data_IF_652637497413
#
_entry.id   IF_652637497413
#
_cell.length_a   1.000
_cell.length_b   1.000
_cell.length_c   1.000
_cell.angle_alpha   90.00
_cell.angle_beta   90.00
_cell.angle_gamma   90.00
#
_symmetry.space_group_name_H-M   'P 1'
#
loop_
_entity.id
_entity.type
_entity.pdbx_description
1 polymer ?
#
# COMPACT_ATOMS: atom_id res chain seq x y z
N UNK A 1 61.55 3.42 -23.59
CA UNK A 1 60.45 4.05 -23.57
C UNK A 1 59.64 2.91 -23.21
N UNK A 2 58.96 2.84 -22.36
CA UNK A 2 58.04 1.74 -22.52
C UNK A 2 56.89 2.24 -21.72
N UNK A 3 55.57 2.77 -22.11
CA UNK A 3 54.43 3.41 -21.38
C UNK A 3 53.27 2.15 -21.19
N UNK A 4 53.41 1.68 -19.71
CA UNK A 4 52.92 0.85 -19.27
C UNK A 4 50.94 1.31 -19.50
N UNK A 5 50.37 0.49 -19.75
CA UNK A 5 49.02 0.32 -19.38
C UNK A 5 48.59 0.67 -18.14
N UNK A 6 47.69 1.71 -18.24
CA UNK A 6 46.90 1.70 -16.88
C UNK A 6 45.77 0.75 -16.31
N UNK A 7 45.96 0.05 -15.51
CA UNK A 7 44.88 -0.76 -14.88
C UNK A 7 43.86 -0.15 -14.30
N UNK A 8 42.51 -0.33 -14.45
CA UNK A 8 41.43 0.27 -14.04
C UNK A 8 40.62 -1.12 -13.35
N UNK A 9 40.94 -0.24 -11.97
CA UNK A 9 40.53 -1.66 -10.95
C UNK A 9 39.04 -1.36 -10.38
N UNK A 10 38.28 -2.11 -11.09
CA UNK A 10 36.59 -1.98 -10.34
C UNK A 10 36.46 -2.05 -8.67
N UNK A 11 36.15 -0.93 -8.19
CA UNK A 11 35.83 -0.86 -6.63
C UNK A 11 34.34 -1.34 -6.97
N UNK A 12 33.95 -2.31 -5.90
CA UNK A 12 32.70 -2.63 -5.68
C UNK A 12 32.62 -1.87 -4.23
N UNK A 13 31.15 -1.11 -4.65
CA UNK A 13 30.25 -0.80 -3.35
C UNK A 13 30.04 -1.95 -2.43
N UNK A 14 30.07 -1.71 -0.87
CA UNK A 14 29.91 -2.31 -0.77
C UNK A 14 27.83 -2.40 -0.30
N UNK A 15 27.19 -3.05 -0.64
CA UNK A 15 25.79 -3.36 -0.80
C UNK A 15 25.29 -3.00 0.76
N UNK A 16 24.10 -2.13 0.14
CA UNK A 16 23.15 -1.67 1.37
C UNK A 16 22.91 -3.19 2.24
N UNK A 17 23.02 -3.29 3.54
CA UNK A 17 22.45 -4.19 4.66
C UNK A 17 21.18 -3.78 4.74
N UNK A 18 19.78 -4.58 4.07
CA UNK A 18 18.38 -4.12 3.96
C UNK A 18 18.25 -5.14 5.75
N UNK A 19 17.87 -4.17 6.59
CA UNK A 19 16.78 -4.28 7.98
C UNK A 19 15.46 -4.18 7.78
N UNK A 20 15.17 -5.67 7.11
CA UNK A 20 13.59 -6.02 7.58
C UNK A 20 12.78 -5.43 8.66
N UNK A 21 11.67 -4.37 8.10
CA UNK A 21 11.21 -3.66 9.76
C UNK A 21 10.25 -4.57 9.96
N UNK A 22 10.27 -5.31 11.30
CA UNK A 22 9.21 -6.46 11.41
C UNK A 22 7.73 -6.02 11.52
N UNK A 23 7.00 -6.83 11.22
CA UNK A 23 5.57 -6.45 11.09
C UNK A 23 5.36 -5.52 12.62
N UNK A 24 4.90 -4.46 12.69
CA UNK A 24 4.51 -3.51 13.49
C UNK A 24 3.28 -3.54 13.32
N UNK A 25 2.66 -4.66 14.40
CA UNK A 25 1.15 -3.88 14.92
C UNK A 25 0.34 -2.96 14.59
N UNK A 26 -0.49 -2.44 14.32
CA UNK A 26 -0.88 -1.44 14.15
C UNK A 26 -2.40 -1.60 15.22
N UNK A 27 -2.49 -2.56 15.92
CA UNK A 27 -3.55 -3.01 16.28
C UNK A 27 -2.89 -3.92 17.81
N UNK A 28 -3.24 -3.60 19.09
CA UNK A 28 -2.64 -4.64 20.24
C UNK A 28 -3.29 -6.19 19.61
N UNK A 29 -2.09 -7.26 19.66
CA UNK A 29 -2.74 -8.66 19.87
C UNK A 29 -3.38 -9.03 20.69
N UNK A 30 -4.55 -8.09 21.41
CA UNK A 30 -5.68 -8.11 22.17
C UNK A 30 -6.69 -7.89 21.24
N UNK A 31 -6.74 -7.24 19.88
CA UNK A 31 -7.97 -6.72 19.36
C UNK A 31 -8.65 -8.11 19.23
N UNK A 32 -9.56 -8.48 19.78
CA UNK A 32 -10.67 -9.64 19.43
C UNK A 32 -11.92 -8.75 17.89
N UNK A 33 -11.71 -9.30 16.83
CA UNK A 33 -12.73 -8.38 16.06
C UNK A 33 -14.14 -8.70 16.46
N UNK A 34 -14.19 -9.42 17.19
CA UNK A 34 -16.03 -10.27 16.94
C UNK A 34 -16.93 -9.64 18.04
N UNK A 35 -16.03 -8.43 19.24
CA UNK A 35 -16.82 -7.96 20.27
C UNK A 35 -16.99 -6.27 20.14
N UNK A 36 -16.72 -5.61 18.90
CA UNK A 36 -16.99 -4.12 18.73
C UNK A 36 -17.79 -4.04 19.34
N UNK A 37 -18.23 -3.12 20.38
CA UNK A 37 -19.61 -2.66 21.40
C UNK A 37 -19.92 -1.89 20.10
N UNK A 38 -20.75 -2.47 18.99
CA UNK A 38 -21.78 -0.85 18.33
C UNK A 38 -22.18 -1.83 16.93
N UNK A 39 -23.20 -2.70 16.62
CA UNK A 39 -23.41 -3.23 15.42
C UNK A 39 -22.75 -2.76 13.99
N UNK A 40 -22.07 -3.37 13.27
CA UNK A 40 -21.25 -2.84 11.83
C UNK A 40 -22.71 -2.12 11.19
N UNK A 41 -23.12 -1.29 11.46
CA UNK A 41 -23.86 -0.48 11.08
C UNK A 41 -23.53 0.69 10.08
N UNK A 42 -21.93 1.01 9.74
CA UNK A 42 -21.83 2.00 8.90
C UNK A 42 -20.05 1.76 8.68
N UNK A 43 -20.47 0.85 7.49
CA UNK A 43 -19.40 0.66 6.71
C UNK A 43 -19.06 1.91 6.08
N UNK A 44 -17.65 2.47 6.53
CA UNK A 44 -17.10 3.83 5.91
C UNK A 44 -16.77 3.45 4.52
N UNK A 45 -17.57 3.68 3.50
CA UNK A 45 -17.18 3.38 2.32
C UNK A 45 -17.01 4.86 1.29
N UNK A 46 -16.27 4.79 0.32
CA UNK A 46 -15.39 6.11 -0.10
C UNK A 46 -16.83 7.21 -0.87
N UNK A 47 -16.84 8.17 -1.13
CA UNK A 47 -18.19 8.70 -1.91
C UNK A 47 -17.65 8.61 -3.39
N UNK A 48 -16.19 8.35 -3.64
CA UNK A 48 -15.77 8.13 -5.06
C UNK A 48 -17.02 7.44 -6.29
N UNK A 49 -17.18 7.75 -6.60
CA UNK A 49 -18.49 7.50 -8.16
C UNK A 49 -18.13 6.71 -8.74
N UNK A 50 -16.33 6.22 -8.48
CA UNK A 50 -15.65 4.82 -9.64
C UNK A 50 -15.67 3.51 -8.44
N UNK A 51 -15.93 3.99 -7.11
CA UNK A 51 -15.62 2.62 -6.14
C UNK A 51 -16.40 1.45 -6.17
N UNK A 52 -17.58 2.01 -6.86
CA UNK A 52 -18.72 0.83 -6.87
C UNK A 52 -18.17 -0.24 -7.93
N UNK A 53 -16.68 0.04 -9.12
CA UNK A 53 -16.46 -0.33 -9.75
C UNK A 53 -14.85 -1.18 -9.55
N UNK A 54 -14.52 -0.69 -8.37
CA UNK A 54 -13.29 -1.15 -7.61
C UNK A 54 -13.71 -2.53 -6.72
N UNK A 55 -13.39 -3.36 -7.72
CA UNK A 55 -13.46 -4.70 -7.14
C UNK A 55 -12.51 -5.10 -5.76
N UNK A 56 -11.49 -4.69 -6.39
CA UNK A 56 -10.41 -5.29 -5.63
C UNK A 56 -10.54 -4.51 -4.10
N UNK A 57 -11.66 -3.55 -3.74
CA UNK A 57 -11.80 -2.98 -2.40
C UNK A 57 -13.05 -3.58 -1.56
N UNK A 58 -13.79 -3.79 -2.43
CA UNK A 58 -15.20 -3.88 -2.48
C UNK A 58 -15.69 -4.80 -3.09
N UNK A 59 -15.81 -6.42 -2.98
CA UNK A 59 -16.76 -7.28 -4.27
C UNK A 59 -17.89 -7.55 -3.46
N UNK A 60 -19.14 -7.08 -4.15
CA UNK A 60 -20.17 -7.74 -4.04
C UNK A 60 -20.95 -8.63 -4.89
N UNK A 61 -20.43 -8.72 -5.77
CA UNK A 61 -20.60 -9.60 -7.38
C UNK A 61 -20.39 -9.12 -7.95
N UNK A 62 -20.45 -7.94 -8.31
CA UNK A 62 -21.23 -6.99 -8.98
C UNK A 62 -20.56 -6.85 -10.88
N UNK A 63 -19.93 -7.68 -10.54
CA UNK A 63 -19.59 -7.93 -12.49
C UNK A 63 -19.34 -9.42 -12.91
N UNK A 64 -20.29 -10.31 -11.92
CA UNK A 64 -20.49 -11.85 -11.94
C UNK A 64 -19.28 -12.90 -11.25
N UNK A 65 -19.10 -11.76 -10.55
CA UNK A 65 -17.23 -12.34 -9.61
C UNK A 65 -17.67 -13.40 -8.36
N UNK A 66 -17.09 -14.13 -8.10
CA UNK A 66 -17.92 -14.20 -6.74
C UNK A 66 -17.65 -13.58 -5.67
N UNK A 67 -18.92 -13.22 -4.51
CA UNK A 67 -18.69 -11.80 -3.39
C UNK A 67 -17.79 -12.25 -2.12
N UNK A 68 -16.94 -10.62 -1.96
CA UNK A 68 -16.10 -11.25 -0.78
C UNK A 68 -14.72 -11.81 -1.15
N UNK A 69 -14.51 -12.03 -2.17
CA UNK A 69 -13.53 -12.11 -3.08
C UNK A 69 -12.67 -10.73 -3.37
N UNK A 70 -12.00 -10.33 -2.19
CA UNK A 70 -11.37 -8.97 -2.16
C UNK A 70 -10.36 -8.76 -1.24
N UNK A 71 -9.80 -7.95 -1.00
CA UNK A 71 -8.78 -7.52 -0.14
C UNK A 71 -9.21 -7.44 1.29
N UNK A 72 -10.61 -7.06 1.85
CA UNK A 72 -11.11 -6.72 2.53
C UNK A 72 -10.49 -5.80 3.49
N UNK A 73 -10.34 -4.62 2.18
CA UNK A 73 -9.84 -3.71 3.10
C UNK A 73 -10.55 -2.43 4.22
N UNK A 74 -12.28 -2.46 4.06
CA UNK A 74 -13.29 -2.09 4.92
C UNK A 74 -13.14 -2.11 6.18
N UNK A 75 -12.60 -2.98 6.81
CA UNK A 75 -12.52 -3.09 7.83
C UNK A 75 -10.90 -2.49 8.61
N UNK A 76 -9.73 -2.35 7.77
CA UNK A 76 -9.05 -1.56 8.31
C UNK A 76 -9.33 0.00 8.43
N UNK A 77 -9.81 0.60 7.40
CA UNK A 77 -10.79 1.84 7.32
C UNK A 77 -11.39 2.46 8.13
N UNK A 78 -12.51 1.00 8.66
CA UNK A 78 -13.32 1.43 9.96
C UNK A 78 -12.26 1.40 11.42
N UNK A 79 -11.15 1.03 11.73
CA UNK A 79 -10.19 0.94 12.39
C UNK A 79 -9.13 2.22 12.06
N UNK A 80 -9.54 2.85 11.34
CA UNK A 80 -8.90 4.56 11.02
C UNK A 80 -7.26 4.43 10.57
N UNK A 81 -6.96 2.96 9.79
CA UNK A 81 -5.73 2.49 8.95
C UNK A 81 -6.01 3.02 7.22
N UNK A 82 -5.30 3.73 6.84
CA UNK A 82 -5.61 4.61 6.00
C UNK A 82 -4.20 4.36 4.70
N UNK A 83 -3.09 4.13 6.05
CA UNK A 83 -1.82 4.35 5.40
C UNK A 83 -0.73 6.06 5.60
N UNK A 84 -1.77 6.73 5.91
CA UNK A 84 -1.78 7.97 6.37
C UNK A 84 0.02 7.96 7.03
N UNK A 85 0.82 8.66 6.83
CA UNK A 85 2.50 9.21 7.57
C UNK A 85 3.29 8.04 6.45
N UNK A 86 3.00 7.02 5.38
CA UNK A 86 3.91 5.96 4.72
C UNK A 86 4.36 6.68 3.41
N UNK A 87 5.48 6.79 3.60
CA UNK A 87 5.82 7.34 2.18
C UNK A 87 6.11 5.33 0.52
N UNK A 88 5.38 5.66 -0.35
CA UNK A 88 5.42 4.21 -1.13
C UNK A 88 6.25 5.01 -2.53
N UNK A 89 7.51 4.25 -2.81
CA UNK A 89 8.33 4.77 -4.29
C UNK A 89 7.42 4.00 -5.09
N UNK A 90 7.24 4.40 -6.39
CA UNK A 90 6.53 3.87 -7.22
C UNK A 90 8.12 3.87 -8.87
N UNK A 91 8.80 3.04 -9.03
CA UNK A 91 9.47 2.91 -9.97
C UNK A 91 8.92 1.92 -11.42
N UNK A 92 8.62 3.40 -12.24
CA UNK A 92 7.85 3.33 -13.68
C UNK A 92 8.28 4.50 -14.66
N UNK A 93 7.49 4.72 -15.80
CA UNK A 93 7.95 6.11 -16.08
C UNK A 93 7.89 6.70 -15.91
N UNK A 94 6.88 6.89 -15.09
CA UNK A 94 6.20 8.31 -14.42
C UNK A 94 5.16 8.51 -13.30
N UNK A 95 4.82 9.20 -12.97
CA UNK A 95 3.46 9.92 -12.28
C UNK A 95 3.35 11.13 -12.44
N UNK A 96 1.77 11.14 -12.80
CA UNK A 96 1.12 12.52 -13.22
C UNK A 96 0.76 12.91 -11.87
N UNK A 97 1.67 13.59 -11.20
CA UNK A 97 1.86 14.52 -9.79
C UNK A 97 0.61 15.37 -9.73
N UNK A 98 0.26 15.55 -11.00
CA UNK A 98 -0.49 17.00 -10.99
C UNK A 98 -1.93 16.52 -10.92
N UNK A 99 -2.46 15.41 -11.03
CA UNK A 99 -3.82 15.08 -11.40
C UNK A 99 -4.80 15.08 -10.08
N UNK A 100 -5.95 15.28 -10.28
CA UNK A 100 -6.86 15.78 -9.10
C UNK A 100 -6.65 14.55 -8.16
N UNK A 101 -6.84 13.54 -8.12
CA UNK A 101 -6.78 12.07 -7.21
C UNK A 101 -5.58 11.93 -6.51
N UNK A 102 -3.99 12.64 -7.20
CA UNK A 102 -3.00 12.05 -6.91
C UNK A 102 -2.43 13.31 -5.87
N UNK A 103 -2.38 14.67 -6.43
CA UNK A 103 -1.59 16.19 -6.03
C UNK A 103 -1.58 15.71 -4.61
N UNK A 104 -2.19 15.45 -3.78
CA UNK A 104 -2.49 16.06 -2.29
C UNK A 104 -1.77 14.39 -1.69
N UNK A 105 -0.98 13.34 -2.06
CA UNK A 105 -0.75 12.35 -2.04
C UNK A 105 0.44 12.04 -2.39
N UNK A 106 1.62 13.32 -3.50
CA UNK A 106 2.23 13.05 -3.81
C UNK A 106 3.40 13.90 -2.93
#
# INVERSE_FOLDING_TARGET
MTTGCPIFTTASQPGFKRVKRGFRHAVPLNYIPDKAPGGYGGENVPTDPYFPFQWYLKNTGQNGGKAKLDLNVLAAWDQGITGKNITTAIMDDGVDYMHADLKFNY
#
